data_IF_524508734692
#
_entry.id   IF_524508734692
#
_cell.length_a   1.000
_cell.length_b   1.000
_cell.length_c   1.000
_cell.angle_alpha   90.00
_cell.angle_beta   90.00
_cell.angle_gamma   90.00
#
_symmetry.space_group_name_H-M   'P 1'
#
loop_
_entity.id
_entity.type
_entity.pdbx_description
1 polymer ?
#
# COMPACT_ATOMS: atom_id res chain seq x y z
N UNK A 1 3.35 -4.59 27.45
CA UNK A 1 3.73 -5.15 26.05
C UNK A 1 2.13 -5.27 25.72
N UNK A 2 1.31 -5.86 26.37
CA UNK A 2 0.20 -6.72 26.20
C UNK A 2 -0.97 -5.64 24.65
N UNK A 3 -0.89 -4.26 25.14
CA UNK A 3 -1.64 -3.53 24.22
C UNK A 3 -0.71 -3.43 22.59
N UNK A 4 0.42 -3.79 22.77
CA UNK A 4 1.05 -2.96 21.30
C UNK A 4 1.21 -4.45 20.36
N UNK A 5 1.25 -5.20 20.94
CA UNK A 5 1.23 -6.60 20.45
C UNK A 5 0.13 -6.86 19.51
N UNK A 6 -1.12 -6.96 20.51
CA UNK A 6 -2.65 -6.63 19.83
C UNK A 6 -2.82 -6.00 18.85
N UNK A 7 -1.95 -4.76 18.52
CA UNK A 7 -1.76 -4.12 17.26
C UNK A 7 -1.07 -4.29 16.07
N UNK A 8 -0.04 -5.65 16.47
CA UNK A 8 0.71 -6.31 15.43
C UNK A 8 2.11 -5.63 15.74
N UNK A 9 2.32 -5.02 16.59
CA UNK A 9 3.66 -4.45 16.72
C UNK A 9 4.87 -5.42 17.31
N UNK A 10 5.75 -5.32 16.24
CA UNK A 10 6.82 -6.60 16.29
C UNK A 10 8.37 -5.96 16.33
N UNK A 11 8.81 -6.21 17.16
CA UNK A 11 10.48 -5.93 17.03
C UNK A 11 11.05 -7.05 16.16
N UNK A 12 12.04 -5.75 15.33
CA UNK A 12 12.36 -6.74 13.84
C UNK A 12 13.90 -7.29 14.20
N UNK A 13 14.24 -7.02 15.68
CA UNK A 13 15.34 -7.79 16.11
C UNK A 13 15.07 -9.45 16.31
N UNK A 14 13.86 -9.25 16.68
CA UNK A 14 13.58 -11.00 17.00
C UNK A 14 12.42 -11.72 15.80
N UNK A 15 12.91 -11.45 14.19
CA UNK A 15 12.59 -12.62 13.28
C UNK A 15 12.79 -13.50 13.53
N UNK A 16 12.17 -14.77 12.68
CA UNK A 16 12.52 -16.22 12.16
C UNK A 16 12.56 -15.92 11.00
N UNK A 17 14.11 -16.12 10.87
CA UNK A 17 14.54 -15.78 9.45
C UNK A 17 14.69 -17.48 9.01
N UNK A 18 13.97 -18.15 9.67
CA UNK A 18 14.45 -20.25 8.84
C UNK A 18 12.87 -20.50 7.92
N UNK A 19 11.62 -19.40 8.17
CA UNK A 19 10.84 -19.77 7.18
C UNK A 19 10.52 -19.90 5.90
N UNK A 20 10.35 -20.75 5.02
CA UNK A 20 9.81 -21.09 3.96
C UNK A 20 9.16 -20.25 3.12
N UNK A 21 9.02 -19.54 2.07
CA UNK A 21 7.95 -18.18 1.70
C UNK A 21 6.58 -19.26 1.94
N UNK A 22 6.20 -19.85 1.30
CA UNK A 22 5.09 -21.20 1.59
C UNK A 22 4.45 -20.50 3.16
N UNK A 23 5.74 -21.16 3.97
CA UNK A 23 5.41 -20.76 5.27
C UNK A 23 4.86 -19.44 5.93
N UNK A 24 5.99 -18.50 5.68
CA UNK A 24 5.43 -17.00 5.55
C UNK A 24 4.25 -16.75 4.97
N UNK A 25 3.99 -17.20 3.59
CA UNK A 25 2.70 -16.60 3.28
C UNK A 25 1.19 -17.19 3.66
N UNK A 26 1.45 -18.68 4.36
CA UNK A 26 0.51 -19.38 5.49
C UNK A 26 0.68 -18.44 6.37
N UNK A 27 1.33 -18.02 7.20
CA UNK A 27 1.49 -17.23 8.44
C UNK A 27 0.61 -15.21 8.24
N UNK A 28 0.27 -15.22 7.00
CA UNK A 28 -0.35 -13.91 6.72
C UNK A 28 -1.86 -14.05 7.23
N UNK A 29 -1.99 -15.24 7.72
CA UNK A 29 -3.50 -15.81 7.62
C UNK A 29 -3.56 -16.16 9.54
N UNK A 30 -2.46 -15.97 9.78
CA UNK A 30 -2.45 -16.11 11.26
C UNK A 30 -3.45 -15.04 12.04
N UNK A 31 -3.89 -15.63 12.96
CA UNK A 31 -4.82 -15.29 14.07
C UNK A 31 -4.09 -14.30 15.07
N UNK A 32 -2.78 -14.05 15.15
CA UNK A 32 -1.52 -13.16 15.68
C UNK A 32 -1.01 -12.27 14.71
N UNK A 33 -1.80 -11.11 15.23
CA UNK A 33 -1.30 -10.07 14.37
C UNK A 33 0.36 -10.23 13.90
N UNK A 34 1.45 -9.93 15.09
CA UNK A 34 2.29 -10.22 15.35
C UNK A 34 2.94 -10.66 14.07
N UNK A 35 2.26 -12.37 13.74
CA UNK A 35 2.97 -13.25 13.01
C UNK A 35 2.69 -13.03 11.71
N UNK A 36 1.23 -11.99 11.50
CA UNK A 36 1.29 -11.19 10.03
C UNK A 36 2.28 -9.95 9.25
N UNK A 37 2.32 -9.70 10.48
CA UNK A 37 3.38 -7.96 10.44
C UNK A 37 5.34 -8.93 9.99
N UNK A 38 5.29 -10.41 11.17
CA UNK A 38 6.25 -10.31 10.33
C UNK A 38 7.01 -11.11 9.30
N UNK A 39 5.12 -11.99 8.60
CA UNK A 39 5.25 -12.52 7.47
C UNK A 39 5.47 -11.82 6.36
N UNK A 40 4.84 -10.48 6.54
CA UNK A 40 4.54 -9.52 5.40
C UNK A 40 6.06 -8.63 4.72
N UNK A 41 6.82 -8.39 6.26
CA UNK A 41 8.58 -7.98 6.59
C UNK A 41 8.90 -8.86 5.53
N UNK A 42 9.17 -10.43 6.43
CA UNK A 42 10.22 -11.46 5.78
C UNK A 42 9.65 -11.98 4.34
N UNK A 43 8.25 -11.73 3.55
CA UNK A 43 8.49 -11.87 2.33
C UNK A 43 8.80 -10.58 1.58
N UNK A 44 8.86 -9.65 2.13
CA UNK A 44 9.48 -8.25 1.47
C UNK A 44 10.84 -8.31 1.06
N UNK A 45 11.88 -9.14 1.47
CA UNK A 45 13.16 -9.54 1.72
C UNK A 45 13.28 -10.78 0.70
N UNK A 46 12.28 -11.43 0.13
CA UNK A 46 12.17 -12.80 -0.69
C UNK A 46 12.46 -12.08 -2.05
N UNK A 47 13.57 -13.25 -2.74
CA UNK A 47 13.81 -13.55 -4.16
C UNK A 47 13.26 -14.46 -4.96
N UNK A 48 12.78 -15.62 -4.32
CA UNK A 48 12.13 -17.01 -4.56
C UNK A 48 10.74 -16.70 -4.56
N UNK A 49 9.62 -15.68 -5.13
CA UNK A 49 8.40 -15.43 -5.29
C UNK A 49 8.64 -14.21 -6.07
N UNK A 50 7.62 -14.20 -7.15
CA UNK A 50 7.27 -13.31 -7.97
C UNK A 50 6.45 -12.20 -7.05
N UNK A 51 6.58 -10.48 -7.59
CA UNK A 51 5.75 -9.59 -7.30
C UNK A 51 4.51 -9.89 -7.20
N UNK A 52 3.63 -10.23 -8.24
CA UNK A 52 2.61 -10.46 -8.31
C UNK A 52 1.99 -11.52 -7.59
N UNK A 53 2.62 -12.61 -7.79
CA UNK A 53 2.03 -13.29 -6.69
C UNK A 53 2.14 -13.12 -4.83
N UNK A 54 3.08 -12.29 -4.43
CA UNK A 54 3.19 -11.64 -3.60
C UNK A 54 1.98 -10.85 -2.88
N UNK A 55 1.92 -10.07 -4.11
CA UNK A 55 0.63 -8.78 -4.02
C UNK A 55 -0.31 -9.21 -3.69
N UNK A 56 -1.11 -10.27 -4.49
CA UNK A 56 -2.55 -11.24 -4.03
C UNK A 56 -2.46 -11.57 -2.86
N UNK A 57 -1.98 -12.12 -2.05
CA UNK A 57 -2.05 -12.60 -0.73
C UNK A 57 -1.61 -11.46 0.57
N UNK A 58 -1.38 -10.73 0.42
CA UNK A 58 -0.88 -9.00 1.30
C UNK A 58 -2.51 -8.33 0.85
N UNK A 59 -2.68 -8.39 -0.11
CA UNK A 59 -4.07 -7.63 -0.76
C UNK A 59 -5.12 -8.13 -0.22
N UNK A 60 -5.45 -9.48 -0.10
CA UNK A 60 -6.25 -10.15 0.77
C UNK A 60 -5.90 -9.98 2.40
N UNK A 61 -5.04 -10.08 2.43
CA UNK A 61 -5.34 -9.77 3.99
C UNK A 61 -5.04 -8.41 4.38
N UNK A 62 -4.40 -7.59 3.67
CA UNK A 62 -5.20 -5.72 4.27
C UNK A 62 -6.86 -5.73 3.94
N UNK A 63 -7.54 -6.12 2.69
CA UNK A 63 -8.81 -6.13 2.99
C UNK A 63 -9.56 -6.36 4.07
N UNK A 64 -9.07 -7.38 5.07
CA UNK A 64 -9.25 -7.44 6.52
C UNK A 64 -9.29 -7.03 7.68
N UNK A 65 -7.66 -6.90 7.57
CA UNK A 65 -6.85 -6.56 8.75
C UNK A 65 -7.66 -5.76 9.52
N UNK A 66 -7.11 -5.42 10.82
CA UNK A 66 -7.85 -4.56 11.48
C UNK A 66 -6.58 -3.81 12.81
N UNK A 67 -5.33 -5.14 12.58
CA UNK A 67 -3.89 -4.30 13.25
C UNK A 67 -3.27 -3.54 12.72
N UNK A 68 -2.86 -2.20 13.50
CA UNK A 68 -2.38 -0.91 12.56
C UNK A 68 -1.35 -1.28 12.35
N UNK A 69 -0.13 -2.05 13.12
CA UNK A 69 0.97 -2.24 12.85
C UNK A 69 1.04 -2.95 11.36
N UNK A 70 0.06 -4.30 11.39
CA UNK A 70 0.07 -5.34 10.00
C UNK A 70 0.12 -3.84 9.25
N UNK A 71 -1.23 -3.67 8.59
CA UNK A 71 -1.78 -2.64 7.77
C UNK A 71 -0.52 -2.03 7.73
N UNK A 72 -0.14 -1.55 8.38
CA UNK A 72 1.85 -0.61 7.88
C UNK A 72 2.67 -1.03 6.96
N UNK A 73 2.71 -2.58 7.29
CA UNK A 73 3.68 -2.91 7.21
C UNK A 73 3.14 -3.74 5.85
N UNK A 74 2.27 -4.37 5.68
CA UNK A 74 1.17 -5.04 4.53
C UNK A 74 1.71 -3.91 3.33
N UNK A 75 1.51 -2.26 3.50
CA UNK A 75 1.30 -0.93 2.75
C UNK A 75 2.92 -0.72 2.27
N UNK A 76 3.86 -1.13 3.37
CA UNK A 76 5.45 -1.23 2.88
C UNK A 76 5.79 -1.89 1.93
N UNK A 77 5.13 -3.43 2.46
CA UNK A 77 5.64 -4.26 1.00
C UNK A 77 4.93 -4.20 -0.23
N UNK A 78 3.87 -3.53 0.13
CA UNK A 78 3.07 -3.44 -1.36
C UNK A 78 4.16 -1.99 -1.96
N UNK A 79 4.27 -1.08 -1.64
CA UNK A 79 4.79 0.28 -1.63
C UNK A 79 6.51 0.03 -2.65
N UNK A 80 6.96 -1.63 -1.94
CA UNK A 80 8.28 -1.77 -2.38
C UNK A 80 7.96 -2.10 -4.01
N UNK A 81 7.12 -2.27 -4.24
CA UNK A 81 6.81 -3.19 -5.48
C UNK A 81 6.88 -1.78 -6.67
N UNK A 82 7.21 -2.89 -8.23
CA UNK A 82 7.29 -2.54 -9.13
C UNK A 82 5.68 -2.43 -9.94
N UNK A 83 5.49 -2.23 -11.65
CA UNK A 83 4.65 -2.27 -12.52
C UNK A 83 3.59 -3.63 -12.27
N UNK A 84 4.33 -4.69 -11.98
CA UNK A 84 3.78 -6.25 -11.78
C UNK A 84 2.72 -6.10 -10.34
N UNK A 85 3.38 -5.45 -9.36
CA UNK A 85 2.63 -5.40 -8.17
C UNK A 85 1.52 -4.31 -8.41
N UNK A 86 1.71 -3.00 -8.47
CA UNK A 86 0.50 -2.19 -9.48
C UNK A 86 -0.46 -2.42 -9.69
N UNK A 87 -0.58 -3.82 -10.75
CA UNK A 87 -1.68 -4.25 -11.57
C UNK A 87 -2.11 -4.95 -10.82
N UNK A 88 -1.90 -5.77 -10.06
CA UNK A 88 -2.67 -6.21 -8.85
C UNK A 88 -3.15 -5.43 -8.11
N UNK A 89 -2.41 -4.08 -7.77
CA UNK A 89 -3.12 -3.11 -6.71
C UNK A 89 -4.22 -2.41 -7.41
N UNK A 90 -4.56 -1.85 -8.31
CA UNK A 90 -5.46 -1.08 -8.96
C UNK A 90 -6.94 -1.53 -8.81
N UNK A 91 -6.92 -3.07 -8.96
CA UNK A 91 -8.34 -3.13 -8.94
C UNK A 91 -9.09 -3.00 -7.21
N UNK A 92 -8.39 -2.88 -6.34
CA UNK A 92 -8.54 -2.72 -5.10
C UNK A 92 -9.04 -0.94 -4.99
N UNK A 93 -8.15 -0.25 -5.12
CA UNK A 93 -8.41 1.20 -5.28
C UNK A 93 -9.59 1.96 -5.01
N UNK A 94 -9.89 2.69 -3.97
CA UNK A 94 -11.19 3.10 -3.55
C UNK A 94 -12.26 2.13 -2.98
N UNK A 95 -11.89 0.74 -2.94
CA UNK A 95 -12.80 0.02 -2.71
C UNK A 95 -12.23 -1.17 -1.72
N UNK A 96 -10.89 -1.08 -1.19
CA UNK A 96 -10.61 -1.73 0.13
C UNK A 96 -11.15 -1.76 1.33
N UNK A 97 -11.32 -3.20 1.78
CA UNK A 97 -12.01 -3.37 2.83
C UNK A 97 -13.62 -2.43 3.07
N UNK A 98 -14.14 -1.63 4.10
CA UNK A 98 -15.10 -1.19 4.34
C UNK A 98 -15.28 -0.08 4.99
N UNK A 99 -14.24 0.45 4.98
CA UNK A 99 -13.98 1.94 5.16
C UNK A 99 -13.81 2.84 3.76
N UNK A 100 -15.15 2.81 3.10
CA UNK A 100 -15.63 3.65 2.01
C UNK A 100 -15.85 4.88 2.53
N UNK A 101 -15.37 5.92 1.94
CA UNK A 101 -16.04 7.27 2.48
C UNK A 101 -17.14 7.54 1.02
N UNK A 102 -18.64 7.20 1.38
CA UNK A 102 -19.04 7.33 0.84
C UNK A 102 -19.66 8.87 0.47
N UNK A 103 -19.51 10.04 1.66
CA UNK A 103 -19.99 11.45 1.19
C UNK A 103 -18.66 12.43 1.66
N UNK A 104 -18.21 13.55 0.62
CA UNK A 104 -17.74 14.63 1.05
C UNK A 104 -17.88 15.37 2.59
N UNK A 105 -16.72 15.68 3.05
CA UNK A 105 -16.18 15.91 4.61
C UNK A 105 -17.25 17.57 4.33
N UNK A 106 -17.85 18.18 5.33
CA UNK A 106 -18.56 19.43 5.22
C UNK A 106 -17.67 20.45 5.42
N UNK A 107 -16.46 19.87 5.83
CA UNK A 107 -15.11 21.40 5.75
C UNK A 107 -14.48 20.53 5.27
N UNK A 108 -13.11 21.47 4.66
CA UNK A 108 -11.97 21.12 4.35
C UNK A 108 -11.09 21.49 4.68
N UNK A 109 -10.11 20.16 5.29
CA UNK A 109 -8.83 20.21 5.64
C UNK A 109 -8.18 21.48 5.57
N UNK A 110 -7.54 21.78 6.78
CA UNK A 110 -6.97 23.41 7.06
C UNK A 110 -5.46 23.03 7.01
N UNK A 111 -4.83 21.54 6.37
CA UNK A 111 -3.48 21.65 6.47
C UNK A 111 -2.63 21.90 5.19
N UNK A 112 -1.67 22.60 5.75
CA UNK A 112 -0.93 23.14 4.75
C UNK A 112 0.27 21.86 3.59
N UNK A 113 -0.08 20.70 4.06
CA UNK A 113 0.88 19.84 3.33
C UNK A 113 -0.91 19.55 2.19
N UNK A 114 -0.17 18.92 0.88
CA UNK A 114 -1.46 18.27 -0.14
C UNK A 114 -2.14 17.35 0.18
N UNK A 115 -3.96 17.21 0.72
CA UNK A 115 -4.82 16.21 1.49
C UNK A 115 -4.12 15.07 1.03
N UNK A 116 -3.43 14.12 2.19
CA UNK A 116 -3.15 12.74 1.37
C UNK A 116 -4.12 11.93 1.51
N UNK A 117 -3.91 11.03 -0.03
CA UNK A 117 -5.14 9.95 -0.23
C UNK A 117 -5.63 9.50 0.90
N UNK A 118 -6.74 9.27 0.94
CA UNK A 118 -7.87 8.90 1.93
C UNK A 118 -7.75 7.43 1.97
N UNK A 119 -7.98 6.90 0.73
CA UNK A 119 -8.15 5.45 0.27
C UNK A 119 -6.52 4.89 0.41
N UNK A 120 -6.60 3.97 1.08
CA UNK A 120 -5.64 3.30 1.67
C UNK A 120 -4.55 2.20 0.56
N UNK A 121 -5.10 2.41 -0.50
CA UNK A 121 -4.67 1.83 -2.14
C UNK A 121 -4.02 2.95 -2.47
N UNK A 122 -4.65 4.11 -2.86
CA UNK A 122 -4.15 5.46 -3.06
C UNK A 122 -3.15 6.00 -2.36
N UNK A 123 -2.85 5.70 -0.94
CA UNK A 123 -1.76 6.07 -0.09
C UNK A 123 -0.63 5.55 -0.65
N UNK A 124 -0.77 3.66 -0.45
CA UNK A 124 -0.03 2.91 -1.09
C UNK A 124 0.75 3.30 -1.79
N UNK A 125 0.05 3.40 -2.98
CA UNK A 125 0.93 4.11 -4.45
C UNK A 125 1.03 5.11 -4.58
N UNK A 126 0.81 6.28 -4.07
CA UNK A 126 1.53 7.50 -3.44
C UNK A 126 3.07 7.24 -3.02
N UNK A 127 3.24 6.16 -2.14
CA UNK A 127 4.56 6.32 -1.59
C UNK A 127 5.53 5.37 -2.10
N UNK A 128 4.88 5.11 -3.53
CA UNK A 128 5.65 3.50 -4.10
C UNK A 128 6.90 4.98 -5.23
N UNK A 129 7.63 4.19 -5.66
CA UNK A 129 8.88 4.54 -6.11
C UNK A 129 8.51 5.37 -7.31
N UNK A 130 8.75 6.80 -7.75
CA UNK A 130 8.40 7.37 -9.01
C UNK A 130 9.17 6.59 -10.66
N UNK A 131 10.10 5.74 -10.50
CA UNK A 131 9.58 5.00 -11.47
C UNK A 131 8.74 4.25 -12.17
N UNK A 132 7.53 4.10 -11.06
CA UNK A 132 6.42 3.69 -11.18
C UNK A 132 5.56 4.61 -11.84
N UNK A 133 5.69 5.70 -12.00
CA UNK A 133 4.58 6.52 -12.69
C UNK A 133 4.17 6.53 -14.05
N UNK A 134 4.97 5.79 -14.83
CA UNK A 134 4.60 5.64 -16.21
C UNK A 134 3.13 4.55 -16.16
N UNK A 135 3.54 3.56 -15.01
CA UNK A 135 2.66 2.53 -15.22
C UNK A 135 1.51 3.34 -14.64
N UNK A 136 1.67 3.90 -13.57
CA UNK A 136 0.06 4.36 -12.74
C UNK A 136 -0.35 5.42 -14.21
N UNK A 137 0.10 6.04 -15.01
CA UNK A 137 -0.41 6.74 -16.33
C UNK A 137 -1.16 5.74 -17.18
N UNK A 138 -0.56 4.54 -17.43
CA UNK A 138 -1.37 3.65 -18.26
C UNK A 138 -2.76 2.93 -17.72
N UNK A 139 -2.66 3.11 -16.43
CA UNK A 139 -3.78 2.91 -15.18
C UNK A 139 -4.82 3.42 -15.44
N UNK A 140 -4.68 4.66 -15.70
CA UNK A 140 -5.83 5.84 -16.03
C UNK A 140 -6.83 5.48 -16.78
N UNK A 141 -6.46 5.19 -17.93
CA UNK A 141 -7.25 4.91 -19.34
C UNK A 141 -7.88 3.40 -18.72
N UNK A 142 -7.90 2.41 -17.74
CA UNK A 142 -8.82 1.18 -18.21
C UNK A 142 -9.62 1.14 -16.87
N UNK A 143 -9.54 2.26 -15.94
CA UNK A 143 -10.33 2.22 -14.60
C UNK A 143 -11.79 2.84 -14.56
N UNK A 144 -12.48 3.02 -13.55
CA UNK A 144 -13.95 3.30 -13.37
C UNK A 144 -13.73 4.73 -12.90
N UNK A 145 -14.63 5.75 -13.46
CA UNK A 145 -14.34 7.00 -13.06
C UNK A 145 -14.15 7.05 -11.51
N UNK A 146 -14.71 6.91 -10.47
CA UNK A 146 -14.19 6.74 -8.94
C UNK A 146 -12.81 6.16 -8.77
N UNK A 147 -12.17 5.24 -9.49
CA UNK A 147 -10.80 4.55 -8.88
C UNK A 147 -10.36 5.75 -9.50
N UNK A 148 -9.95 6.39 -11.03
CA UNK A 148 -9.46 7.12 -11.82
C UNK A 148 -9.45 8.33 -10.89
N UNK A 149 -9.93 9.00 -9.80
CA UNK A 149 -9.98 10.00 -9.43
C UNK A 149 -9.52 9.91 -8.11
N UNK A 150 -9.06 9.23 -7.30
CA UNK A 150 -8.42 8.13 -6.23
C UNK A 150 -7.31 8.08 -6.79
N UNK A 151 -6.79 7.57 -8.03
CA UNK A 151 -5.48 7.40 -9.11
C UNK A 151 -4.71 8.62 -9.03
N UNK A 152 -5.51 9.60 -9.61
CA UNK A 152 -5.01 11.54 -9.51
C UNK A 152 -4.36 11.50 -8.65
N UNK A 153 -5.00 11.69 -7.23
CA UNK A 153 -4.85 12.08 -6.22
C UNK A 153 -3.44 11.30 -5.54
N UNK A 154 -3.20 10.18 -5.41
CA UNK A 154 -2.25 9.17 -5.74
C UNK A 154 -1.29 9.45 -6.28
N UNK A 155 -1.51 9.72 -7.70
CA UNK A 155 -0.14 10.63 -8.58
C UNK A 155 -0.03 11.62 -7.93
N UNK A 156 -0.86 12.75 -7.96
CA UNK A 156 -0.11 13.96 -7.35
C UNK A 156 0.39 14.10 -5.88
N UNK A 157 0.07 13.45 -4.97
CA UNK A 157 1.12 12.69 -3.74
C UNK A 157 2.09 12.65 -4.24
N UNK A 158 2.19 11.63 -5.40
CA UNK A 158 3.85 10.87 -5.99
C UNK A 158 4.55 11.97 -6.14
N UNK A 159 3.50 12.74 -7.13
CA UNK A 159 4.95 13.93 -7.53
C UNK A 159 5.46 14.83 -6.88
N UNK A 160 4.05 15.45 -6.12
CA UNK A 160 4.40 16.54 -4.88
C UNK A 160 5.70 15.93 -3.82
N UNK A 161 5.40 14.63 -3.15
CA UNK A 161 6.57 14.51 -2.61
C UNK A 161 8.11 13.89 -3.16
N UNK A 162 8.41 13.60 -4.36
CA UNK A 162 9.34 13.23 -5.21
C UNK A 162 9.84 14.40 -5.96
N UNK A 163 9.32 15.68 -5.88
CA UNK A 163 9.73 16.61 -6.64
C UNK A 163 9.31 16.17 -8.56
N UNK A 164 8.76 15.46 -8.85
CA UNK A 164 8.99 15.33 -10.22
C UNK A 164 8.48 16.55 -11.27
N UNK A 165 8.99 17.16 -11.15
CA UNK A 165 8.73 18.38 -11.90
C UNK A 165 9.15 18.43 -13.24
N UNK A 166 8.23 18.21 -14.35
CA UNK A 166 8.57 18.61 -16.20
C UNK A 166 9.09 19.56 -15.95
N UNK A 167 10.11 19.55 -16.27
CA UNK A 167 11.18 20.24 -16.60
C UNK A 167 10.66 21.46 -18.10
N UNK A 168 10.18 21.07 -18.54
CA UNK A 168 9.32 21.56 -19.95
C UNK A 168 8.37 22.62 -19.74
N UNK A 169 7.81 22.68 -18.56
CA UNK A 169 6.38 23.05 -18.12
C UNK A 169 6.37 24.52 -16.94
N UNK A 170 8.45 24.90 -16.81
CA UNK A 170 8.10 25.73 -16.03
C UNK A 170 8.66 27.19 -16.85
N UNK A 171 7.55 27.60 -17.23
CA UNK A 171 8.03 29.12 -17.86
C UNK A 171 8.31 29.81 -16.93
N UNK A 172 9.46 30.00 -17.18
CA UNK A 172 9.92 31.66 -15.93
C UNK A 172 9.00 32.70 -16.63
#
# INVERSE_FOLDING_TARGET
MDKLEKRGYLDKDYLPHSLSTTALLKSLESAKPQARTAAAYLLSERQDIDEASLAKPLLKTLQFEKALYTKIELCRTLEKGSSATINEILPYLGIIGNNQHHSLPARVSKKQSYPLPRDIIARTIGHMKPENISTLFKGLKNLPLEQTRELIDAIGFLCFYNQIINEENCVK
#
